data_IF_547606655709
#
_entry.id   IF_547606655709
#
_cell.length_a   1.000
_cell.length_b   1.000
_cell.length_c   1.000
_cell.angle_alpha   90.00
_cell.angle_beta   90.00
_cell.angle_gamma   90.00
#
_symmetry.space_group_name_H-M   'P 1'
#
loop_
_entity.id
_entity.type
_entity.pdbx_description
1 polymer ?
#
# COMPACT_ATOMS: atom_id res chain seq x y z
N UNK A 1 50.46 -20.39 6.72
CA UNK A 1 49.11 -19.45 7.74
C UNK A 1 48.10 -19.05 6.64
N UNK A 2 46.74 -19.28 6.35
CA UNK A 2 45.67 -19.15 5.70
C UNK A 2 44.65 -19.41 6.86
N UNK A 3 44.30 -18.04 7.81
CA UNK A 3 43.28 -18.60 8.52
C UNK A 3 41.87 -17.81 8.23
N UNK A 4 42.06 -17.19 6.66
CA UNK A 4 40.62 -16.72 6.51
C UNK A 4 39.76 -17.81 5.38
N UNK A 5 40.06 -18.86 5.19
CA UNK A 5 39.00 -19.78 4.32
C UNK A 5 37.91 -20.52 5.20
N UNK A 6 38.00 -20.32 6.53
CA UNK A 6 37.23 -21.29 7.44
C UNK A 6 36.75 -20.05 8.13
N UNK A 7 36.50 -18.75 7.87
CA UNK A 7 36.07 -17.14 8.05
C UNK A 7 34.40 -17.30 7.23
N UNK A 8 34.77 -18.14 6.06
CA UNK A 8 33.38 -17.83 4.90
C UNK A 8 32.68 -19.14 5.23
N UNK A 9 33.15 -20.41 5.92
CA UNK A 9 31.94 -21.17 5.66
C UNK A 9 31.47 -20.83 7.58
N UNK A 10 32.19 -21.04 8.72
CA UNK A 10 31.27 -20.26 9.76
C UNK A 10 30.01 -19.09 9.75
N UNK A 11 30.55 -18.09 8.83
CA UNK A 11 29.26 -17.64 8.40
C UNK A 11 27.93 -17.84 7.48
N UNK A 12 28.26 -19.06 6.75
CA UNK A 12 27.10 -19.69 6.17
C UNK A 12 25.77 -20.41 6.65
N UNK A 13 25.93 -20.54 7.85
CA UNK A 13 25.05 -21.58 8.65
C UNK A 13 24.08 -20.71 9.90
N UNK A 14 24.06 -19.47 10.40
CA UNK A 14 22.94 -19.23 11.50
C UNK A 14 21.88 -17.73 10.58
N UNK A 15 21.58 -17.72 9.67
CA UNK A 15 20.76 -16.81 9.42
C UNK A 15 19.56 -17.27 8.63
N UNK A 16 19.07 -18.56 9.23
CA UNK A 16 17.69 -18.57 9.05
C UNK A 16 16.58 -18.23 10.19
N UNK A 17 16.74 -16.47 10.07
CA UNK A 17 16.17 -15.67 10.56
C UNK A 17 14.56 -16.19 10.17
N UNK A 18 14.06 -17.04 11.66
CA UNK A 18 12.28 -17.25 11.23
C UNK A 18 11.77 -16.06 11.73
N UNK A 19 11.38 -15.12 11.09
CA UNK A 19 10.63 -13.71 10.95
C UNK A 19 9.41 -14.83 11.48
N UNK A 20 8.37 -13.99 12.00
CA UNK A 20 6.93 -14.17 12.94
C UNK A 20 5.99 -13.41 10.97
N UNK A 21 6.33 -12.90 10.66
CA UNK A 21 5.51 -12.59 8.82
C UNK A 21 6.42 -12.84 7.61
N UNK A 22 6.42 -12.20 6.72
CA UNK A 22 6.78 -12.33 5.75
C UNK A 22 7.11 -10.69 5.42
N UNK A 23 6.39 -9.91 5.78
CA UNK A 23 6.02 -8.43 5.76
C UNK A 23 7.39 -8.22 6.42
N UNK A 24 7.77 -8.80 8.20
CA UNK A 24 8.73 -8.08 8.87
C UNK A 24 9.97 -8.86 8.28
N UNK A 25 10.02 -9.79 7.61
CA UNK A 25 11.27 -10.06 7.23
C UNK A 25 11.72 -9.32 5.55
N UNK A 26 10.41 -8.68 5.27
CA UNK A 26 11.08 -8.53 4.27
C UNK A 26 11.60 -6.84 4.68
N UNK A 27 11.18 -6.30 5.53
CA UNK A 27 11.85 -4.78 6.10
C UNK A 27 13.10 -5.57 6.30
N UNK A 28 13.08 -6.07 7.37
CA UNK A 28 14.64 -6.53 8.03
C UNK A 28 15.37 -6.61 7.03
N UNK A 29 15.47 -7.63 5.59
CA UNK A 29 16.56 -7.48 4.75
C UNK A 29 16.68 -5.98 4.00
N UNK A 30 15.28 -5.40 3.52
CA UNK A 30 15.13 -4.04 3.29
C UNK A 30 16.53 -3.38 3.82
N UNK A 31 16.34 -3.33 5.00
CA UNK A 31 16.88 -2.55 6.05
C UNK A 31 18.76 -2.78 6.55
N UNK A 32 18.60 -4.52 6.08
CA UNK A 32 19.97 -4.84 6.55
C UNK A 32 20.85 -4.98 5.22
N UNK A 33 20.39 -4.99 4.23
CA UNK A 33 20.82 -5.15 2.96
C UNK A 33 20.80 -4.26 1.75
N UNK A 34 19.96 -3.41 1.72
CA UNK A 34 19.43 -2.82 0.49
C UNK A 34 19.51 -1.62 1.01
N UNK A 35 19.76 -0.58 2.07
CA UNK A 35 19.16 0.71 2.14
C UNK A 35 20.51 1.08 2.18
N UNK A 36 21.81 0.11 3.10
CA UNK A 36 23.19 0.54 2.96
C UNK A 36 23.71 1.13 1.45
N UNK A 37 23.15 -0.11 0.62
CA UNK A 37 23.40 0.66 -0.85
C UNK A 37 22.91 1.66 -1.36
N UNK A 38 21.85 2.10 -1.09
CA UNK A 38 20.82 3.26 -1.81
C UNK A 38 21.37 4.62 -0.86
N UNK A 39 22.09 4.46 0.34
CA UNK A 39 22.59 5.75 0.61
C UNK A 39 23.97 5.52 0.13
N UNK A 40 24.85 4.61 0.00
CA UNK A 40 25.97 4.64 -0.25
C UNK A 40 26.20 5.20 -1.99
N UNK A 41 25.40 5.18 -2.79
CA UNK A 41 24.50 5.27 -4.46
C UNK A 41 23.94 6.71 -4.45
N UNK A 42 23.75 6.94 -3.47
CA UNK A 42 22.70 8.48 -3.58
C UNK A 42 21.60 8.24 -4.16
N UNK A 43 21.01 7.15 -4.05
CA UNK A 43 19.75 6.86 -5.15
C UNK A 43 18.52 7.44 -4.36
N UNK A 44 18.27 7.65 -3.34
CA UNK A 44 17.26 8.87 -3.00
C UNK A 44 17.04 10.11 -3.97
N UNK A 45 18.20 10.52 -4.33
CA UNK A 45 18.15 11.98 -5.28
C UNK A 45 17.78 11.63 -6.77
N UNK A 46 17.92 10.36 -7.53
CA UNK A 46 17.84 9.96 -8.56
C UNK A 46 16.11 9.03 -8.60
N UNK A 47 15.22 8.12 -8.54
CA UNK A 47 14.54 7.77 -7.97
C UNK A 47 13.58 7.52 -7.26
N UNK A 48 13.79 7.07 -5.85
CA UNK A 48 12.73 7.14 -4.67
C UNK A 48 13.31 7.05 -3.49
N UNK A 49 12.67 7.64 -2.63
CA UNK A 49 13.35 8.01 -1.16
C UNK A 49 13.32 6.62 -0.75
N UNK A 50 14.17 6.78 0.77
CA UNK A 50 13.86 5.80 1.21
C UNK A 50 12.68 4.91 1.52
N UNK A 51 12.26 3.59 1.84
CA UNK A 51 10.81 3.00 2.49
C UNK A 51 11.14 3.11 3.66
N UNK A 52 10.01 3.49 4.33
CA UNK A 52 9.34 3.66 5.72
C UNK A 52 9.08 2.41 6.46
N UNK A 53 8.80 1.90 7.71
CA UNK A 53 8.16 0.83 8.33
C UNK A 53 6.14 1.16 7.66
N UNK A 54 5.61 2.26 7.73
CA UNK A 54 4.96 2.71 6.84
C UNK A 54 4.44 2.13 5.73
N UNK A 55 5.63 1.64 4.51
CA UNK A 55 4.99 1.31 3.54
C UNK A 55 4.85 -0.43 3.30
N UNK A 56 5.80 -1.17 4.23
CA UNK A 56 5.37 -2.76 4.25
C UNK A 56 4.34 -2.68 5.17
N UNK A 57 4.13 -1.42 6.01
CA UNK A 57 2.52 -2.64 6.78
C UNK A 57 1.40 -1.41 6.10
N UNK A 58 1.97 -0.69 5.45
CA UNK A 58 0.66 -0.14 3.99
C UNK A 58 -0.38 -1.42 3.96
N UNK A 59 -1.86 -0.85 3.93
CA UNK A 59 -3.00 -1.58 3.68
C UNK A 59 -2.98 -1.61 2.04
N UNK A 60 -3.38 -2.75 1.35
CA UNK A 60 -3.15 -2.46 0.05
C UNK A 60 -4.19 -1.74 -0.74
N UNK A 61 -3.25 -1.29 -1.82
CA UNK A 61 -4.29 -0.36 -2.60
C UNK A 61 -4.81 -0.15 -4.12
N UNK A 62 -5.84 0.04 -4.55
CA UNK A 62 -6.47 -0.11 -5.74
C UNK A 62 -6.42 1.28 -6.20
N UNK A 63 -5.76 1.56 -7.78
CA UNK A 63 -6.09 2.69 -8.51
C UNK A 63 -7.08 2.55 -9.84
N UNK A 64 -7.75 3.24 -9.93
CA UNK A 64 -8.58 3.23 -10.91
C UNK A 64 -8.12 4.47 -11.75
N UNK A 65 -7.92 4.01 -13.33
CA UNK A 65 -7.64 4.55 -14.19
C UNK A 65 -8.74 4.45 -15.36
N UNK A 66 -8.90 5.68 -16.10
CA UNK A 66 -9.87 6.04 -17.42
C UNK A 66 -10.01 6.96 -17.84
N UNK A 67 -10.62 7.08 -19.22
CA UNK A 67 -10.97 8.64 -19.31
C UNK A 67 -12.57 8.67 -18.71
N UNK A 68 -12.62 10.20 -18.83
CA UNK A 68 -13.97 10.68 -18.50
C UNK A 68 -15.74 10.02 -18.20
N UNK A 69 -16.34 9.84 -18.08
CA UNK A 69 -17.65 9.21 -18.04
C UNK A 69 -17.22 8.05 -18.04
N UNK A 70 -16.24 7.19 -18.11
CA UNK A 70 -16.09 5.64 -18.18
C UNK A 70 -16.99 4.97 -16.80
N UNK A 71 -17.43 5.44 -16.07
CA UNK A 71 -17.77 4.46 -15.14
C UNK A 71 -17.14 4.78 -13.68
N UNK A 72 -16.15 4.29 -13.70
CA UNK A 72 -15.09 4.65 -12.41
C UNK A 72 -16.09 5.30 -10.89
N UNK A 73 -16.26 6.31 -11.11
CA UNK A 73 -17.55 6.86 -9.40
C UNK A 73 -18.74 5.73 -9.17
N UNK A 74 -18.80 5.35 -10.48
CA UNK A 74 -19.98 4.13 -10.59
C UNK A 74 -19.67 2.51 -9.71
N UNK A 75 -18.32 2.27 -10.22
CA UNK A 75 -17.93 0.66 -9.98
C UNK A 75 -17.47 1.05 -8.61
N UNK A 76 -17.16 2.06 -8.08
CA UNK A 76 -16.43 2.27 -6.70
C UNK A 76 -17.70 2.01 -5.85
N UNK A 77 -18.90 2.82 -6.06
CA UNK A 77 -20.39 2.94 -5.25
C UNK A 77 -20.82 1.45 -5.53
N UNK A 78 -20.47 0.68 -6.61
CA UNK A 78 -21.09 -0.63 -6.66
C UNK A 78 -20.39 -1.69 -5.92
N UNK A 79 -18.51 -1.70 -5.33
CA UNK A 79 -18.11 -2.19 -4.57
C UNK A 79 -18.27 -1.86 -3.00
N UNK A 80 -18.55 -0.77 -3.36
CA UNK A 80 -19.09 0.07 -1.53
C UNK A 80 -20.45 -0.92 -1.22
N UNK A 81 -21.13 -1.09 -1.96
CA UNK A 81 -22.78 -1.12 -2.00
C UNK A 81 -23.14 -0.01 -0.86
N UNK A 82 -22.50 1.61 -1.53
CA UNK A 82 -23.20 3.08 -1.19
C UNK A 82 -22.43 3.50 -1.22
N UNK A 83 -23.03 5.11 -1.39
CA UNK A 83 -22.41 6.51 -1.76
C UNK A 83 -21.60 7.18 -0.67
N UNK A 84 -19.89 7.98 -1.42
CA UNK A 84 -19.03 8.04 -0.42
C UNK A 84 -19.13 9.50 -0.70
N UNK A 85 -18.87 10.22 0.13
CA UNK A 85 -18.35 11.55 0.13
C UNK A 85 -17.40 12.57 -0.82
N UNK A 86 -18.18 13.36 -1.49
CA UNK A 86 -16.84 14.05 -2.59
C UNK A 86 -17.86 13.59 -3.91
N UNK A 87 -18.40 12.12 -4.15
CA UNK A 87 -19.14 11.54 -5.22
C UNK A 87 -19.82 12.53 -5.73
N UNK A 88 -19.56 13.20 -6.84
CA UNK A 88 -20.53 13.50 -7.88
C UNK A 88 -20.87 12.37 -9.07
N UNK A 89 -21.56 12.13 -9.91
CA UNK A 89 -21.99 11.51 -11.01
C UNK A 89 -22.78 12.33 -11.82
N UNK A 90 -22.40 13.19 -12.81
CA UNK A 90 -23.08 13.84 -13.92
C UNK A 90 -21.95 13.01 -15.50
N UNK A 91 -23.43 13.43 -16.52
CA UNK A 91 -22.70 13.48 -17.55
C UNK A 91 -21.90 13.89 -18.24
N UNK A 92 -21.34 15.72 -17.40
CA UNK A 92 -20.80 16.30 -17.59
C UNK A 92 -19.15 15.83 -17.09
N UNK A 93 -18.13 16.11 -17.14
CA UNK A 93 -16.65 16.07 -16.08
C UNK A 93 -17.12 16.20 -14.93
N UNK A 94 -17.28 15.70 -14.00
CA UNK A 94 -17.73 15.84 -12.63
C UNK A 94 -16.54 15.73 -11.67
N UNK A 95 -15.00 14.93 -12.18
CA UNK A 95 -14.29 14.76 -11.28
C UNK A 95 -12.92 15.09 -11.70
N UNK A 96 -13.14 16.88 -11.16
CA UNK A 96 -11.61 17.02 -11.07
C UNK A 96 -10.37 17.01 -10.14
N UNK A 97 -10.69 15.60 -9.38
CA UNK A 97 -9.93 15.16 -8.03
C UNK A 97 -9.51 13.98 -7.85
N UNK A 98 -8.14 13.53 -7.45
CA UNK A 98 -8.07 12.56 -6.61
C UNK A 98 -8.51 12.32 -5.33
N UNK A 99 -9.83 11.33 -5.21
CA UNK A 99 -10.43 10.87 -4.31
C UNK A 99 -10.04 9.63 -3.72
N UNK A 100 -9.42 9.62 -2.52
CA UNK A 100 -8.60 8.81 -1.42
C UNK A 100 -10.22 7.92 -0.77
N UNK A 101 -10.95 6.95 -1.13
CA UNK A 101 -12.13 6.78 -0.19
C UNK A 101 -11.41 5.35 0.71
N UNK A 102 -10.94 6.23 1.66
CA UNK A 102 -10.06 5.32 2.69
C UNK A 102 -11.84 5.01 3.83
N UNK A 103 -10.68 4.31 4.78
CA UNK A 103 -11.53 3.68 6.21
C UNK A 103 -11.64 4.71 7.41
N UNK A 104 -12.35 5.17 7.97
CA UNK A 104 -12.95 6.27 8.83
C UNK A 104 -13.52 6.60 9.62
N UNK A 105 -13.70 6.64 10.91
CA UNK A 105 -14.79 6.45 11.86
C UNK A 105 -15.82 7.73 11.55
N UNK A 106 -15.57 8.79 11.08
CA UNK A 106 -15.74 9.82 10.75
C UNK A 106 -16.40 10.39 9.31
N UNK A 107 -17.46 10.07 8.48
CA UNK A 107 -17.23 10.47 7.12
C UNK A 107 -17.03 11.92 7.06
N UNK A 108 -15.83 11.96 6.47
CA UNK A 108 -15.11 13.47 6.19
C UNK A 108 -14.75 13.62 4.65
N UNK A 109 -14.81 14.43 3.82
CA UNK A 109 -14.85 14.84 2.44
C UNK A 109 -13.12 15.48 2.72
N UNK A 110 -12.39 15.11 2.43
CA UNK A 110 -10.59 15.61 2.00
C UNK A 110 -10.34 15.62 0.31
N UNK A 111 -10.08 16.39 -0.08
CA UNK A 111 -10.14 16.43 -1.58
C UNK A 111 -8.89 17.26 -1.99
N UNK A 112 -7.92 16.42 -2.81
CA UNK A 112 -6.66 17.23 -3.50
C UNK A 112 -7.01 16.42 -5.41
N UNK A 113 -6.27 16.94 -6.05
CA UNK A 113 -7.09 16.95 -7.59
C UNK A 113 -6.25 15.73 -8.46
N UNK A 114 -6.77 14.63 -9.14
CA UNK A 114 -6.43 13.80 -10.48
C UNK A 114 -7.32 12.75 -10.07
N UNK A 115 -6.91 11.46 -9.40
CA UNK A 115 -7.16 10.26 -9.60
C UNK A 115 -7.70 9.60 -8.73
N UNK A 116 -8.84 8.83 -8.58
CA UNK A 116 -9.46 8.45 -8.11
C UNK A 116 -8.80 6.36 -7.11
N UNK A 117 -8.86 6.75 -5.71
CA UNK A 117 -7.95 5.87 -4.77
C UNK A 117 -8.72 4.77 -4.00
N UNK A 118 -7.70 3.90 -3.47
CA UNK A 118 -7.72 2.80 -2.54
C UNK A 118 -8.89 2.61 -1.99
N UNK A 119 -9.62 1.61 -2.31
CA UNK A 119 -10.77 1.15 -1.64
C UNK A 119 -10.88 -0.30 -0.47
N UNK A 120 -9.57 -0.66 -0.66
CA UNK A 120 -9.23 -2.41 -0.36
C UNK A 120 -9.48 -2.30 1.13
N UNK A 121 -9.38 -1.69 2.16
CA UNK A 121 -9.65 -1.92 3.44
C UNK A 121 -11.40 -1.53 3.60
N UNK A 122 -11.72 -0.89 3.15
CA UNK A 122 -13.37 -0.67 3.28
C UNK A 122 -14.36 -1.35 2.54
N UNK A 123 -13.76 -2.60 1.85
CA UNK A 123 -14.43 -3.79 1.21
C UNK A 123 -14.01 -4.96 2.13
N UNK A 124 -12.64 -4.88 3.00
CA UNK A 124 -12.15 -5.96 3.38
C UNK A 124 -12.91 -5.85 5.42
N UNK A 125 -12.98 -4.50 5.56
CA UNK A 125 -13.61 -4.87 7.19
C UNK A 125 -15.46 -4.75 6.90
N UNK A 126 -15.78 -4.67 6.20
CA UNK A 126 -17.37 -4.96 5.59
C UNK A 126 -17.46 -6.34 5.63
N UNK A 127 -16.37 -7.24 4.69
CA UNK A 127 -16.73 -8.46 4.16
C UNK A 127 -16.63 -9.34 5.81
N UNK A 128 -15.32 -8.64 6.87
CA UNK A 128 -15.47 -8.98 8.19
C UNK A 128 -16.50 -9.10 9.06
N UNK A 129 -17.29 -8.07 9.25
CA UNK A 129 -18.55 -7.77 9.74
C UNK A 129 -19.87 -8.28 8.67
N UNK A 130 -20.48 -8.52 7.46
CA UNK A 130 -21.21 -9.60 7.16
C UNK A 130 -20.70 -10.77 7.32
N UNK A 131 -19.68 -11.12 8.03
CA UNK A 131 -19.66 -12.57 8.19
C UNK A 131 -19.37 -12.68 9.71
N UNK A 132 -19.03 -11.57 10.32
CA UNK A 132 -19.95 -12.20 12.25
C UNK A 132 -21.16 -11.89 12.07
N UNK A 133 -22.22 -11.12 11.33
CA UNK A 133 -23.78 -10.88 11.73
C UNK A 133 -24.58 -12.26 11.04
N UNK A 134 -23.46 -12.89 10.73
CA UNK A 134 -24.11 -14.35 9.88
C UNK A 134 -23.39 -16.08 10.93
N UNK A 135 -23.54 -15.70 12.04
CA UNK A 135 -23.43 -16.50 13.17
C UNK A 135 -24.36 -16.43 14.25
#
# INVERSE_FOLDING_TARGET
>A
MFSWANKEQAGRSKDSEMFQTVTEGLQTLYTKKLFPLEETYLFHDFHSPALEAADFQSKPMVLLVGQYSTGKTTFIRYLLEQDFPGMRIGPEPTTDGFIAVMHGAVRRSGGLASVCAVVFQQIYERRKRKCVDLK
#
